data_IF_792102297343
#
_entry.id   IF_792102297343
#
_cell.length_a   1.000
_cell.length_b   1.000
_cell.length_c   1.000
_cell.angle_alpha   90.00
_cell.angle_beta   90.00
_cell.angle_gamma   90.00
#
_symmetry.space_group_name_H-M   'P 1'
#
loop_
_entity.id
_entity.type
_entity.pdbx_description
1 polymer ?
#
# COMPACT_ATOMS: atom_id res chain seq x y z
N UNK A 1 4.12 -6.47 -27.51
CA UNK A 1 4.09 -5.14 -27.55
C UNK A 1 3.85 -4.91 -25.70
N UNK A 2 4.39 -4.10 -25.24
CA UNK A 2 4.75 -4.68 -23.76
C UNK A 2 3.37 -2.81 -22.99
N UNK A 3 2.32 -3.47 -22.13
CA UNK A 3 1.38 -2.82 -21.51
C UNK A 3 1.99 -1.32 -20.67
N UNK A 4 0.78 -0.40 -21.23
CA UNK A 4 1.38 0.70 -20.11
C UNK A 4 0.31 1.09 -18.94
N UNK A 5 -0.92 0.56 -19.09
CA UNK A 5 -1.88 0.43 -18.43
C UNK A 5 -2.64 -1.01 -18.20
N UNK A 6 -2.83 -1.64 -17.22
CA UNK A 6 -3.61 -2.98 -16.93
C UNK A 6 -4.92 -3.03 -16.17
N UNK A 7 -5.59 -3.39 -16.05
CA UNK A 7 -7.37 -3.59 -15.82
C UNK A 7 -7.74 -4.91 -16.12
N UNK A 8 -7.60 -5.59 -14.42
CA UNK A 8 -7.78 -6.98 -14.60
C UNK A 8 -8.69 -7.20 -13.07
N UNK A 9 -8.84 -6.19 -12.80
CA UNK A 9 -10.05 -6.30 -11.41
C UNK A 9 -11.32 -6.97 -12.15
N UNK A 10 -12.06 -7.34 -11.16
CA UNK A 10 -13.33 -8.25 -11.14
C UNK A 10 -13.28 -9.30 -11.32
N UNK A 11 -12.17 -10.11 -11.08
CA UNK A 11 -11.92 -11.89 -12.03
C UNK A 11 -11.92 -12.74 -10.87
N UNK A 12 -10.97 -13.70 -11.20
CA UNK A 12 -11.30 -15.09 -10.14
C UNK A 12 -9.42 -15.17 -10.53
N UNK A 13 -8.45 -14.49 -10.86
CA UNK A 13 -7.23 -14.85 -11.03
C UNK A 13 -6.76 -15.24 -9.50
N UNK A 14 -5.99 -16.55 -9.39
CA UNK A 14 -5.17 -16.83 -8.59
C UNK A 14 -3.90 -16.58 -8.40
N UNK A 15 -3.54 -15.82 -9.76
CA UNK A 15 -2.15 -15.59 -10.07
C UNK A 15 -1.87 -14.68 -10.90
N UNK A 16 -1.04 -13.55 -10.83
CA UNK A 16 -0.84 -12.12 -12.17
C UNK A 16 0.60 -12.38 -11.90
N UNK A 17 1.00 -12.55 -13.26
CA UNK A 17 2.43 -12.17 -14.17
C UNK A 17 2.36 -11.54 -14.97
N UNK A 18 2.75 -10.20 -14.11
CA UNK A 18 3.37 -8.34 -14.93
C UNK A 18 4.64 -8.15 -14.94
N UNK A 19 5.28 -9.20 -15.11
CA UNK A 19 7.28 -9.04 -14.83
C UNK A 19 7.37 -8.54 -16.39
N UNK A 20 6.53 -9.03 -17.47
CA UNK A 20 7.21 -8.45 -18.91
C UNK A 20 6.78 -7.03 -19.05
N UNK A 21 5.52 -6.57 -18.15
CA UNK A 21 5.20 -5.21 -18.84
C UNK A 21 6.14 -4.44 -17.79
N UNK A 22 7.24 -3.91 -18.48
CA UNK A 22 8.21 -3.10 -17.64
C UNK A 22 7.97 -1.72 -17.63
N UNK A 23 7.18 -1.57 -18.73
CA UNK A 23 6.60 -0.05 -19.06
C UNK A 23 5.07 0.13 -18.24
N UNK A 24 4.98 -0.35 -17.55
CA UNK A 24 3.42 -0.71 -17.06
C UNK A 24 3.49 0.74 -16.24
N UNK A 25 2.50 1.69 -15.59
CA UNK A 25 2.27 2.91 -15.50
C UNK A 25 1.03 2.74 -14.35
N UNK A 26 0.04 2.19 -14.33
CA UNK A 26 -1.17 1.49 -13.79
C UNK A 26 -1.43 0.24 -14.02
N UNK A 27 -1.35 -0.38 -12.65
CA UNK A 27 -2.02 -1.70 -11.91
C UNK A 27 -3.58 -1.64 -11.71
N UNK A 28 -4.64 -2.04 -12.07
CA UNK A 28 -5.92 -2.50 -11.43
C UNK A 28 -5.59 -3.98 -10.95
N UNK A 29 -5.78 -4.58 -10.30
CA UNK A 29 -5.56 -6.08 -10.08
C UNK A 29 -6.99 -6.08 -8.69
N UNK A 30 -7.75 -5.53 -8.79
CA UNK A 30 -8.38 -5.33 -7.33
C UNK A 30 -9.79 -6.26 -7.70
N UNK A 31 -10.29 -7.12 -6.75
CA UNK A 31 -11.48 -7.83 -6.61
C UNK A 31 -11.02 -9.70 -7.78
N UNK A 32 -9.76 -9.74 -6.91
CA UNK A 32 -9.78 -11.11 -6.76
C UNK A 32 -9.29 -11.95 -6.02
N UNK A 33 -8.14 -13.23 -6.35
CA UNK A 33 -7.98 -14.54 -5.45
C UNK A 33 -6.70 -14.45 -5.04
N UNK A 34 -5.85 -13.49 -5.41
CA UNK A 34 -4.23 -13.10 -4.99
C UNK A 34 -4.04 -13.42 -4.18
N UNK A 35 -3.13 -13.92 -3.42
CA UNK A 35 -2.52 -14.41 -2.40
C UNK A 35 -1.01 -13.72 -2.39
N UNK A 36 -0.39 -12.84 -3.35
CA UNK A 36 0.97 -12.61 -3.30
C UNK A 36 0.94 -11.29 -4.82
N UNK A 37 2.12 -10.44 -4.91
CA UNK A 37 1.68 -9.95 -5.80
C UNK A 37 3.41 -9.57 -5.97
N UNK A 38 3.97 -9.61 -7.12
CA UNK A 38 5.09 -8.94 -7.78
C UNK A 38 5.32 -7.84 -8.78
N UNK A 39 5.62 -6.98 -8.41
CA UNK A 39 5.62 -5.73 -9.48
C UNK A 39 6.54 -4.88 -9.20
N UNK A 40 7.90 -5.99 -8.68
CA UNK A 40 9.15 -5.33 -8.58
C UNK A 40 10.16 -5.20 -10.42
N UNK A 41 9.68 -5.32 -11.11
CA UNK A 41 9.93 -4.97 -12.35
C UNK A 41 9.00 -4.24 -13.45
N UNK A 42 8.18 -3.84 -12.33
CA UNK A 42 7.12 -2.49 -13.13
C UNK A 42 7.78 -1.17 -12.59
N UNK A 43 8.81 -1.26 -12.87
CA UNK A 43 9.74 0.08 -12.58
C UNK A 43 9.16 1.64 -12.24
N UNK A 44 8.28 1.59 -13.81
CA UNK A 44 7.74 2.94 -13.81
C UNK A 44 6.46 2.68 -13.66
N UNK A 45 5.99 1.67 -12.44
CA UNK A 45 4.53 2.16 -12.07
C UNK A 45 4.16 3.32 -11.10
N UNK A 46 3.34 3.79 -10.84
CA UNK A 46 2.83 4.96 -10.65
C UNK A 46 1.66 4.65 -9.87
N UNK A 47 0.69 3.86 -10.18
CA UNK A 47 -0.40 3.67 -9.25
C UNK A 47 -0.58 1.91 -9.04
N UNK A 48 -0.97 1.73 -7.74
CA UNK A 48 -1.26 -0.09 -7.97
C UNK A 48 -2.54 0.26 -6.57
N UNK A 49 -3.85 -0.50 -7.77
CA UNK A 49 -4.93 -0.88 -6.82
C UNK A 49 -4.84 -2.53 -6.97
N UNK A 50 -4.93 -3.24 -5.67
CA UNK A 50 -4.79 -4.44 -5.13
C UNK A 50 -5.71 -4.57 -4.26
N UNK A 51 -6.97 -3.77 -4.17
CA UNK A 51 -7.93 -4.48 -3.17
C UNK A 51 -8.83 -5.26 -2.93
N UNK A 52 -9.25 -6.05 -1.76
CA UNK A 52 -10.01 -6.85 -1.97
C UNK A 52 -9.47 -8.06 -2.67
N UNK A 53 -8.58 -8.72 -2.00
CA UNK A 53 -7.42 -10.00 -2.42
C UNK A 53 -7.57 -10.56 -1.26
N UNK A 54 -6.81 -11.77 -1.28
CA UNK A 54 -6.24 -12.42 -0.01
C UNK A 54 -4.56 -12.18 0.19
N UNK A 55 -4.14 -10.79 -0.48
CA UNK A 55 -2.53 -10.69 -0.49
C UNK A 55 -2.20 -10.68 1.12
N UNK A 56 -1.08 -11.02 1.02
CA UNK A 56 -0.25 -11.28 1.97
C UNK A 56 1.19 -10.85 2.23
N UNK A 57 1.47 -10.60 1.31
CA UNK A 57 3.08 -9.99 0.87
C UNK A 57 3.00 -9.21 -0.47
N UNK A 58 3.29 -7.81 -0.97
CA UNK A 58 3.54 -7.17 -2.02
C UNK A 58 4.99 -6.87 -2.64
N UNK A 59 5.82 -7.13 -3.45
CA UNK A 59 7.12 -7.24 -3.58
C UNK A 59 7.04 -5.30 -4.38
N UNK A 60 7.43 -4.20 -3.35
CA UNK A 60 7.50 -2.98 -4.10
C UNK A 60 8.79 -2.21 -4.37
N UNK A 61 10.21 -2.90 -3.95
CA UNK A 61 11.58 -2.85 -3.33
C UNK A 61 11.86 -1.70 -4.67
N UNK A 62 11.24 -1.86 -6.12
CA UNK A 62 11.85 -1.31 -7.30
C UNK A 62 10.90 -0.16 -7.70
N UNK A 63 9.93 -0.21 -6.84
CA UNK A 63 8.90 0.97 -7.79
C UNK A 63 9.01 2.14 -6.91
N UNK A 64 9.79 2.77 -7.09
CA UNK A 64 10.49 4.42 -6.92
C UNK A 64 9.67 5.62 -7.14
N UNK A 65 8.82 5.49 -8.48
CA UNK A 65 7.77 6.51 -8.76
C UNK A 65 6.53 6.13 -8.63
N UNK A 66 6.20 4.95 -7.51
CA UNK A 66 4.78 4.86 -7.24
C UNK A 66 4.22 6.15 -6.29
N UNK A 67 3.40 6.37 -6.14
CA UNK A 67 2.38 7.50 -5.95
C UNK A 67 1.22 7.16 -4.75
N UNK A 68 0.95 6.16 -5.52
CA UNK A 68 -0.57 5.64 -4.80
C UNK A 68 -0.76 4.00 -4.65
N UNK A 69 -0.85 3.75 -3.62
CA UNK A 69 -1.11 2.71 -3.30
C UNK A 69 -2.54 1.89 -2.78
N UNK A 70 -3.25 1.65 -3.05
CA UNK A 70 -4.67 1.06 -2.98
C UNK A 70 -4.83 -0.60 -2.42
N UNK A 71 -4.59 -0.82 -1.35
CA UNK A 71 -4.57 -2.34 -0.97
C UNK A 71 -5.41 -2.72 -0.07
N UNK A 72 -6.62 -2.44 0.24
CA UNK A 72 -7.71 -2.41 1.40
C UNK A 72 -8.30 -3.87 1.76
N UNK A 73 -8.48 -4.23 2.42
CA UNK A 73 -8.87 -5.61 2.29
C UNK A 73 -8.17 -7.01 1.76
N UNK A 74 -7.47 -7.16 2.28
CA UNK A 74 -6.21 -7.90 1.94
C UNK A 74 -5.59 -8.52 3.96
N UNK A 75 -4.58 -9.45 3.61
CA UNK A 75 -3.70 -10.17 4.54
C UNK A 75 -2.45 -10.13 4.76
N UNK A 76 -2.12 -8.38 4.56
CA UNK A 76 -0.96 -8.20 4.40
C UNK A 76 -0.29 -7.90 6.36
N UNK A 77 0.15 -8.68 6.63
CA UNK A 77 1.31 -8.39 8.16
C UNK A 77 2.08 -7.81 8.10
N UNK A 78 3.22 -7.50 6.98
CA UNK A 78 4.00 -6.16 6.30
C UNK A 78 3.67 -5.90 5.05
N UNK A 79 3.99 -3.98 5.45
CA UNK A 79 4.23 -3.12 4.00
C UNK A 79 5.46 -2.19 4.51
N UNK A 80 6.02 -2.62 3.31
CA UNK A 80 7.48 -1.79 3.28
C UNK A 80 7.76 -1.12 2.07
N UNK A 81 7.44 -0.14 2.50
CA UNK A 81 7.38 1.50 1.66
C UNK A 81 8.92 2.18 1.28
N UNK A 82 9.59 1.91 2.26
CA UNK A 82 10.74 2.78 2.11
C UNK A 82 11.31 3.41 1.25
N UNK A 83 11.55 2.31 -0.04
CA UNK A 83 11.51 2.63 -0.96
C UNK A 83 10.66 3.34 -2.29
N UNK A 84 9.60 3.70 -1.68
CA UNK A 84 8.99 4.31 -2.34
C UNK A 84 8.26 5.53 -1.97
N UNK A 85 9.90 6.36 -2.52
CA UNK A 85 10.10 7.50 -1.84
C UNK A 85 9.12 8.53 -2.03
N UNK A 86 8.07 9.17 -3.65
CA UNK A 86 7.35 9.95 -3.73
C UNK A 86 5.89 9.23 -3.52
N UNK A 87 5.65 8.78 -2.92
CA UNK A 87 4.69 7.73 -2.53
C UNK A 87 3.68 9.09 -1.51
N UNK A 88 2.47 9.31 -2.19
CA UNK A 88 1.73 10.76 -1.70
C UNK A 88 0.67 10.19 -0.91
N UNK A 89 0.02 8.85 -1.27
CA UNK A 89 -1.18 8.02 -0.42
C UNK A 89 -0.98 6.68 -0.82
N UNK A 90 -1.79 6.13 0.85
CA UNK A 90 -1.40 5.15 0.76
C UNK A 90 -2.61 4.60 1.79
N UNK A 91 -3.69 3.38 1.18
CA UNK A 91 -4.62 3.16 1.94
C UNK A 91 -4.45 1.45 2.17
N UNK A 92 -3.91 1.14 2.96
CA UNK A 92 -3.99 -0.54 3.71
C UNK A 92 -4.81 -0.92 4.69
N UNK A 93 -6.04 -0.04 4.22
CA UNK A 93 -7.12 -0.73 5.81
C UNK A 93 -7.77 -1.84 5.36
N UNK A 94 -8.44 -2.39 6.49
CA UNK A 94 -8.79 -3.82 6.18
C UNK A 94 -7.67 -4.80 5.63
N UNK A 95 -6.61 -5.04 6.38
CA UNK A 95 -5.68 -5.53 6.58
C UNK A 95 -5.41 -6.97 8.13
N UNK A 96 -4.54 -7.18 7.99
CA UNK A 96 -4.37 -7.70 10.04
C UNK A 96 -4.47 -6.91 11.07
N UNK A 97 -5.01 -7.62 12.17
CA UNK A 97 -5.00 -6.61 13.61
C UNK A 97 -3.96 -5.87 13.53
N UNK A 98 -2.48 -6.42 13.49
CA UNK A 98 -1.97 -5.80 14.19
C UNK A 98 -0.63 -6.19 12.45
N UNK A 99 -0.87 -5.87 11.40
CA UNK A 99 -0.20 -5.11 10.50
C UNK A 99 0.70 -4.50 11.05
N UNK A 100 2.12 -4.52 10.10
CA UNK A 100 3.44 -3.54 10.22
C UNK A 100 3.07 -2.76 8.98
N UNK A 101 3.67 -1.52 9.09
CA UNK A 101 3.67 -0.35 7.61
C UNK A 101 5.26 -0.19 7.92
N UNK A 102 5.57 -0.39 7.27
CA UNK A 102 7.42 0.66 7.19
C UNK A 102 6.88 1.68 6.12
N UNK A 103 7.66 3.05 6.86
CA UNK A 103 7.42 4.00 5.80
C UNK A 103 9.22 4.77 6.28
N UNK A 104 9.87 5.54 5.04
CA UNK A 104 10.93 6.24 5.00
C UNK A 104 10.68 7.56 6.23
N UNK A 105 11.00 7.82 6.50
CA UNK A 105 10.98 9.19 7.44
C UNK A 105 10.83 10.56 6.68
N UNK A 106 11.56 10.43 5.68
CA UNK A 106 11.40 11.43 4.81
C UNK A 106 10.59 11.28 3.61
N UNK A 107 9.26 10.25 3.69
CA UNK A 107 8.67 10.16 2.73
C UNK A 107 7.22 11.16 2.51
N UNK A 108 7.03 11.31 1.46
CA UNK A 108 6.46 12.14 0.83
C UNK A 108 4.62 11.90 0.84
N UNK A 109 4.36 11.17 1.93
CA UNK A 109 3.51 10.69 2.17
C UNK A 109 2.02 12.03 2.23
N UNK A 110 0.67 11.98 1.55
CA UNK A 110 0.17 13.40 2.72
C UNK A 110 -1.07 13.29 3.13
N UNK A 111 -1.34 11.63 2.83
CA UNK A 111 -2.25 10.46 3.07
C UNK A 111 -2.54 9.29 3.56
N UNK A 112 -2.80 8.97 4.64
CA UNK A 112 -2.59 7.29 5.22
C UNK A 112 -3.65 7.16 5.72
N UNK A 113 -4.29 6.10 5.41
CA UNK A 113 -5.73 5.44 5.59
C UNK A 113 -5.38 4.26 6.21
N UNK A 114 -5.36 4.21 7.52
CA UNK A 114 -5.12 3.06 8.53
C UNK A 114 -6.59 2.26 9.05
N UNK A 115 -6.24 1.10 9.48
CA UNK A 115 -7.27 0.77 10.46
C UNK A 115 -7.25 1.28 11.91
N UNK A 116 -8.38 1.12 12.59
CA UNK A 116 -8.37 1.68 13.70
C UNK A 116 -7.23 0.81 15.13
N UNK A 117 -7.02 -0.25 14.51
CA UNK A 117 -6.17 -1.20 15.74
C UNK A 117 -4.89 -1.16 15.46
N UNK A 118 -4.43 -0.54 14.45
CA UNK A 118 -3.14 -0.36 13.72
C UNK A 118 -2.41 0.49 14.85
N UNK A 119 -1.76 -0.55 15.92
CA UNK A 119 -1.10 0.53 17.07
C UNK A 119 -0.04 1.59 16.17
N UNK A 120 0.05 2.45 15.96
CA UNK A 120 0.99 3.42 15.36
C UNK A 120 2.49 3.67 16.31
N UNK A 121 3.17 2.35 15.85
CA UNK A 121 4.41 2.11 16.56
C UNK A 121 5.84 2.62 15.46
N UNK A 122 5.76 3.07 14.54
CA UNK A 122 6.12 3.42 13.52
C UNK A 122 6.97 4.64 13.63
N UNK A 123 7.68 5.31 14.31
CA UNK A 123 8.32 6.82 14.21
C UNK A 123 8.13 7.35 13.28
N UNK A 124 7.89 7.34 11.95
CA UNK A 124 7.99 8.16 10.97
C UNK A 124 5.96 8.50 10.39
N UNK A 125 5.36 7.49 11.41
CA UNK A 125 4.10 8.31 10.95
C UNK A 125 3.31 8.92 12.05
N UNK A 126 3.92 8.84 13.31
CA UNK A 126 4.06 10.35 14.06
C UNK A 126 4.53 11.52 13.38
N UNK A 127 5.81 10.96 13.18
CA UNK A 127 6.14 12.51 12.33
C UNK A 127 5.67 12.88 11.53
N UNK A 128 4.57 11.90 10.70
CA UNK A 128 3.81 12.03 9.20
C UNK A 128 2.37 13.38 9.87
N UNK A 129 2.14 12.88 11.06
CA UNK A 129 1.01 13.62 11.57
C UNK A 129 1.60 15.12 11.87
N UNK A 130 2.96 14.93 12.63
CA UNK A 130 3.53 16.19 13.20
C UNK A 130 3.87 17.31 11.96
N UNK A 131 4.13 16.70 10.78
CA UNK A 131 4.48 16.98 9.88
C UNK A 131 3.24 17.72 8.47
N UNK A 132 1.76 17.60 9.60
CA UNK A 132 0.60 18.09 8.91
C UNK A 132 -0.27 16.89 7.97
N UNK A 133 0.38 15.56 7.76
CA UNK A 133 -0.08 14.56 7.01
C UNK A 133 -1.47 14.17 7.57
N UNK A 134 -2.55 13.93 6.71
CA UNK A 134 -3.63 13.49 7.06
C UNK A 134 -4.45 12.04 7.26
N UNK A 135 -4.46 11.63 7.89
CA UNK A 135 -4.50 10.17 8.83
C UNK A 135 -6.48 10.00 8.78
N UNK A 136 -6.67 9.15 8.02
CA UNK A 136 -7.87 8.59 7.48
C UNK A 136 -8.34 7.35 8.17
N UNK A 137 -9.37 7.06 9.10
CA UNK A 137 -9.94 6.10 9.25
C UNK A 137 -11.09 6.50 10.28
N UNK A 138 -11.74 5.10 10.59
CA UNK A 138 -13.39 4.73 11.11
C UNK A 138 -12.91 5.08 12.66
N UNK A 139 -12.92 6.41 13.05
CA UNK A 139 -12.20 7.40 14.23
C UNK A 139 -13.47 7.24 15.22
N UNK A 140 -14.05 5.80 15.90
CA UNK A 140 -15.24 6.81 16.79
C UNK A 140 -14.42 6.71 18.02
N UNK A 141 -14.47 8.24 17.96
CA UNK A 141 -14.00 9.31 19.26
C UNK A 141 -12.93 9.22 19.96
N UNK A 142 -11.47 10.15 20.13
CA UNK A 142 -10.07 9.80 20.45
C UNK A 142 -9.51 8.86 20.02
N UNK A 143 -8.31 9.51 18.95
CA UNK A 143 -7.34 9.11 19.06
C UNK A 143 -6.49 9.03 20.34
N UNK A 144 -6.20 7.59 21.16
CA UNK A 144 -5.58 7.28 22.20
C UNK A 144 -3.96 8.27 21.71
N UNK A 145 -3.63 9.01 22.60
CA UNK A 145 -2.59 9.42 22.65
C UNK A 145 -1.63 8.62 21.81
N UNK A 146 -0.64 9.03 21.14
CA UNK A 146 0.45 7.63 20.58
C UNK A 146 1.16 7.45 21.75
N UNK A 147 1.00 6.35 22.54
CA UNK A 147 1.95 5.83 23.51
C UNK A 147 2.51 4.96 22.95
N UNK A 148 3.78 5.17 23.03
CA UNK A 148 4.69 3.61 23.03
C UNK A 148 4.35 2.68 24.15
N UNK A 149 4.35 1.39 23.20
CA UNK A 149 5.19 0.63 24.06
C UNK A 149 5.97 -0.12 23.55
#
# INVERSE_FOLDING_TARGET
MALTNLYCGYNLLTNLDVSKNTNLIKLDCSNNKLITLDVSKNINLKELLCYANSITGIQLSNNEVLRKIYCPANRLAVLDVRRNKGLTELNCKNNLRNNVIIVDPNSKLTRLYLDSFIMCNHPSIKDFKDRGGELYGTFSEVLPPFTCK
#
